data_IF_671774742210
#
_entry.id   IF_671774742210
#
_cell.length_a   1.000
_cell.length_b   1.000
_cell.length_c   1.000
_cell.angle_alpha   90.00
_cell.angle_beta   90.00
_cell.angle_gamma   90.00
#
_symmetry.space_group_name_H-M   'P 1'
#
loop_
_entity.id
_entity.type
_entity.pdbx_description
1 polymer ?
#
# COMPACT_ATOMS: atom_id res chain seq x y z
N UNK A 1 -18.58 0.89 -6.95
CA UNK A 1 -18.75 -0.23 -5.68
C UNK A 1 -19.71 0.51 -5.01
N UNK A 2 -20.97 -0.01 -4.41
CA UNK A 2 -21.93 0.11 -3.17
C UNK A 2 -20.91 -0.19 -2.05
N UNK A 3 -20.07 -0.05 -1.04
CA UNK A 3 -19.46 -0.66 -0.26
C UNK A 3 -19.34 0.15 1.28
N UNK A 4 -19.26 -0.37 2.58
CA UNK A 4 -19.35 0.22 3.57
C UNK A 4 -18.90 1.24 3.82
N UNK A 5 -19.46 2.40 4.62
CA UNK A 5 -18.87 4.09 4.91
C UNK A 5 -17.91 3.88 5.36
N UNK A 6 -17.70 2.73 6.29
CA UNK A 6 -16.20 3.01 7.03
C UNK A 6 -15.11 2.42 6.18
N UNK A 7 -15.03 2.47 4.99
CA UNK A 7 -14.41 2.22 4.25
C UNK A 7 -13.44 3.96 3.60
N UNK A 8 -14.00 4.81 4.57
CA UNK A 8 -14.05 6.19 3.59
C UNK A 8 -13.72 7.10 4.55
N UNK A 9 -13.44 6.06 6.26
CA UNK A 9 -12.90 6.74 7.51
C UNK A 9 -11.46 6.37 7.79
N UNK A 10 -11.26 5.16 7.14
CA UNK A 10 -9.94 4.72 7.25
C UNK A 10 -9.05 5.65 6.72
N UNK A 11 -7.74 5.90 7.28
CA UNK A 11 -6.60 6.78 6.53
C UNK A 11 -6.43 6.58 5.14
N UNK A 12 -5.98 7.72 4.18
CA UNK A 12 -5.60 7.73 2.84
C UNK A 12 -4.03 7.51 3.10
N UNK A 13 -3.41 6.91 2.08
CA UNK A 13 -2.02 6.96 1.92
C UNK A 13 -1.71 7.76 0.86
N UNK A 14 -0.76 9.19 0.85
CA UNK A 14 -0.07 9.60 -0.46
C UNK A 14 0.73 9.16 -0.52
N UNK A 15 1.45 9.11 -1.74
CA UNK A 15 3.01 8.49 -2.42
C UNK A 15 3.73 9.23 -3.41
N UNK A 16 4.58 9.15 -3.38
CA UNK A 16 5.50 9.85 -4.46
C UNK A 16 5.92 8.85 -5.24
N UNK A 17 5.66 8.46 -6.28
CA UNK A 17 6.39 8.03 -7.81
C UNK A 17 7.46 8.16 -8.85
N UNK A 18 8.49 8.20 -9.13
CA UNK A 18 9.34 8.91 -9.42
C UNK A 18 9.27 8.38 -10.70
N UNK A 19 8.75 7.00 -11.00
CA UNK A 19 9.00 6.70 -12.13
C UNK A 19 7.63 6.86 -13.07
N UNK A 20 5.81 6.88 -12.43
CA UNK A 20 5.03 7.34 -12.85
C UNK A 20 5.05 8.54 -13.55
N UNK A 21 5.68 9.61 -12.17
CA UNK A 21 6.18 11.14 -12.66
C UNK A 21 6.86 10.81 -14.27
N UNK A 22 8.04 10.09 -14.31
CA UNK A 22 8.69 10.38 -15.41
C UNK A 22 7.85 9.80 -16.88
N UNK A 23 7.23 9.04 -16.72
CA UNK A 23 6.53 8.14 -17.74
C UNK A 23 5.30 9.26 -17.93
N UNK A 24 5.07 10.10 -16.95
CA UNK A 24 3.34 11.17 -17.14
C UNK A 24 2.40 9.70 -17.24
N UNK A 25 2.20 9.32 -16.35
CA UNK A 25 1.29 8.23 -16.06
C UNK A 25 0.43 8.70 -14.96
N UNK A 26 0.87 9.64 -14.00
CA UNK A 26 0.20 10.55 -13.03
C UNK A 26 0.78 11.54 -12.84
N UNK A 27 -0.16 13.11 -12.52
CA UNK A 27 0.43 14.54 -12.60
C UNK A 27 1.24 14.45 -11.19
N UNK A 28 2.68 15.19 -11.25
CA UNK A 28 3.38 15.06 -10.55
C UNK A 28 4.18 14.01 -10.05
N UNK A 29 3.29 12.66 -10.40
CA UNK A 29 3.64 11.42 -9.76
C UNK A 29 3.26 11.22 -8.55
N UNK A 30 2.00 11.91 -8.12
CA UNK A 30 1.57 11.99 -6.84
C UNK A 30 0.14 10.77 -6.58
N UNK A 31 0.45 9.80 -5.97
CA UNK A 31 -0.60 8.84 -5.63
C UNK A 31 -1.59 8.89 -4.69
N UNK A 32 -2.73 9.54 -4.45
CA UNK A 32 -3.52 8.95 -3.55
C UNK A 32 -4.18 7.65 -3.69
N UNK A 33 -4.00 6.43 -2.58
CA UNK A 33 -4.72 5.41 -2.37
C UNK A 33 -5.50 5.49 -1.05
N UNK A 34 -6.46 4.89 -0.87
CA UNK A 34 -7.54 4.53 -0.30
C UNK A 34 -7.71 3.27 0.85
N UNK A 35 -8.50 2.89 1.33
CA UNK A 35 -8.79 1.58 1.68
C UNK A 35 -9.93 0.73 0.68
N UNK A 36 -10.26 1.44 0.01
CA UNK A 36 -11.26 0.52 -0.80
C UNK A 36 -10.55 0.21 -2.29
N UNK A 37 -9.14 0.77 -2.47
CA UNK A 37 -8.09 0.27 -3.63
C UNK A 37 -7.39 -1.67 -2.65
N UNK A 38 -7.18 -1.29 -1.48
CA UNK A 38 -6.66 -2.79 -0.69
C UNK A 38 -7.54 -3.72 -0.91
N UNK A 39 -9.22 -3.12 -0.37
CA UNK A 39 -9.95 -4.08 -0.83
C UNK A 39 -10.30 -4.44 -2.54
N UNK A 40 -10.21 -3.77 -3.41
CA UNK A 40 -10.48 -4.12 -4.60
C UNK A 40 -9.51 -5.12 -4.71
N UNK A 41 -7.63 -5.16 -4.29
CA UNK A 41 -6.54 -5.84 -4.83
C UNK A 41 -6.83 -7.06 -3.94
N UNK A 42 -7.48 -7.46 -2.77
CA UNK A 42 -8.01 -8.58 -2.32
C UNK A 42 -9.32 -9.17 -2.79
N UNK A 43 -10.13 -8.35 -2.83
CA UNK A 43 -11.37 -9.12 -3.80
C UNK A 43 -12.41 -8.76 -2.53
N UNK A 44 -12.24 -8.51 -1.28
CA UNK A 44 -12.84 -8.28 -0.18
C UNK A 44 -11.98 -7.61 0.99
N UNK A 45 -13.10 -7.13 2.16
CA UNK A 45 -12.63 -6.25 3.12
C UNK A 45 -12.41 -7.91 4.51
N UNK A 46 -11.59 -8.40 4.81
CA UNK A 46 -10.86 -8.89 6.12
C UNK A 46 -9.99 -8.51 6.91
N UNK A 47 -10.05 -9.17 8.29
CA UNK A 47 -9.20 -8.27 9.41
C UNK A 47 -7.61 -8.35 9.16
N UNK A 48 -7.23 -9.10 8.09
CA UNK A 48 -6.05 -9.40 8.16
C UNK A 48 -5.83 -7.83 6.71
N UNK A 49 -6.37 -7.71 6.01
CA UNK A 49 -6.51 -6.75 4.41
C UNK A 49 -6.66 -5.13 5.45
N UNK A 50 -7.63 -5.00 6.49
CA UNK A 50 -7.89 -3.69 7.21
C UNK A 50 -6.38 -3.51 7.95
N UNK A 51 -5.96 -4.57 9.15
CA UNK A 51 -4.12 -4.09 9.45
C UNK A 51 -3.42 -4.32 8.75
N UNK A 52 -3.06 -4.59 7.76
CA UNK A 52 -1.81 -4.81 6.93
C UNK A 52 -1.90 -3.01 6.50
N UNK A 53 -3.71 -2.84 5.59
CA UNK A 53 -3.35 -1.14 5.42
C UNK A 53 -2.95 0.14 6.84
N UNK A 54 -3.48 -0.28 7.77
CA UNK A 54 -3.72 0.92 8.87
C UNK A 54 -1.64 0.49 9.44
N UNK A 55 -1.00 -0.93 9.51
CA UNK A 55 -0.18 -1.15 9.84
C UNK A 55 0.32 -0.32 8.65
N UNK A 56 0.43 -0.38 7.49
CA UNK A 56 1.21 0.38 6.24
C UNK A 56 1.32 1.91 7.14
N UNK A 57 0.00 2.10 7.32
CA UNK A 57 -0.32 3.60 7.06
C UNK A 57 0.50 4.38 8.51
N UNK A 58 0.19 3.50 9.31
CA UNK A 58 1.59 4.00 10.18
C UNK A 58 3.17 3.79 10.52
N UNK A 59 3.41 2.91 9.78
CA UNK A 59 4.80 2.59 9.18
C UNK A 59 5.55 3.98 8.49
N UNK A 60 4.40 4.32 7.57
CA UNK A 60 4.69 5.49 6.83
C UNK A 60 4.81 6.55 7.26
N UNK A 61 3.71 7.16 8.31
CA UNK A 61 4.36 8.02 8.94
C UNK A 61 5.49 8.15 9.90
N UNK A 62 6.25 6.64 10.74
CA UNK A 62 6.66 6.81 11.31
C UNK A 62 8.02 6.47 10.49
N UNK A 63 8.39 6.51 9.28
CA UNK A 63 9.53 6.31 8.29
C UNK A 63 9.51 7.64 7.52
N UNK A 64 8.52 8.49 7.09
CA UNK A 64 8.46 9.88 6.77
C UNK A 64 7.29 10.90 7.35
N UNK A 65 8.07 11.12 8.54
CA UNK A 65 7.09 11.88 9.87
C UNK A 65 6.68 13.52 8.96
N UNK A 66 7.21 13.71 7.89
CA UNK A 66 7.13 15.02 7.33
C UNK A 66 6.87 15.48 6.01
N UNK A 67 7.49 14.29 5.15
CA UNK A 67 7.68 14.19 3.83
C UNK A 67 6.57 12.88 2.94
N UNK A 68 6.38 12.78 1.68
CA UNK A 68 5.72 12.05 1.54
C UNK A 68 6.87 10.88 0.69
N UNK A 69 6.07 9.73 1.70
CA UNK A 69 6.59 8.51 1.42
C UNK A 69 7.06 8.42 -0.40
N UNK A 70 8.25 7.99 -0.56
CA UNK A 70 8.74 7.72 -2.05
C UNK A 70 8.55 6.00 -2.69
N UNK A 71 7.73 5.73 -3.63
CA UNK A 71 7.39 4.05 -3.91
C UNK A 71 8.69 4.16 -4.07
N UNK A 72 9.20 2.72 -3.96
CA UNK A 72 10.38 1.78 -4.62
C UNK A 72 11.86 2.23 -3.43
N UNK A 73 11.38 3.66 -2.99
CA UNK A 73 12.61 3.89 -2.13
C UNK A 73 12.42 2.81 -0.44
N UNK A 74 11.62 2.41 -0.38
CA UNK A 74 11.21 1.42 0.75
C UNK A 74 11.34 -0.03 0.81
N UNK A 75 12.28 -0.49 1.40
CA UNK A 75 12.41 -1.99 1.36
C UNK A 75 11.73 -2.55 2.72
N UNK A 76 10.09 -3.67 2.50
CA UNK A 76 9.98 -4.63 3.31
C UNK A 76 10.10 -6.03 3.49
N UNK A 77 10.04 -6.16 4.64
CA UNK A 77 10.38 -7.71 5.54
C UNK A 77 9.28 -8.41 5.87
N UNK A 78 8.79 -9.63 5.61
CA UNK A 78 8.35 -10.63 6.62
C UNK A 78 8.99 -11.59 7.29
N UNK A 79 8.54 -12.56 8.36
CA UNK A 79 9.03 -13.10 9.16
C UNK A 79 8.92 -14.34 8.36
N UNK A 80 8.10 -14.40 7.78
CA UNK A 80 7.43 -15.57 6.87
C UNK A 80 7.66 -15.71 5.47
N UNK A 81 7.78 -16.95 4.84
CA UNK A 81 7.45 -16.11 3.06
C UNK A 81 5.80 -16.36 2.79
N UNK A 82 5.95 -15.40 1.61
CA UNK A 82 4.61 -15.11 1.18
C UNK A 82 3.65 -16.25 0.80
N UNK A 83 4.22 -17.61 0.69
CA UNK A 83 3.17 -18.20 1.15
C UNK A 83 3.06 -18.87 2.31
N UNK A 84 2.73 -18.37 3.47
CA UNK A 84 2.91 -18.95 4.50
C UNK A 84 1.60 -18.37 5.13
N UNK A 85 0.38 -19.17 5.45
CA UNK A 85 -0.26 -18.20 5.74
C UNK A 85 -1.07 -17.18 5.19
N UNK A 86 -1.30 -15.89 6.35
CA UNK A 86 -1.68 -14.76 5.96
C UNK A 86 -0.62 -13.73 4.84
N UNK A 87 0.41 -14.16 5.17
CA UNK A 87 1.88 -13.32 4.65
C UNK A 87 1.11 -12.61 3.46
N UNK A 88 1.10 -13.46 2.37
CA UNK A 88 0.91 -13.02 1.24
C UNK A 88 -0.12 -11.85 0.78
N UNK A 89 -0.93 -12.05 1.79
CA UNK A 89 -2.46 -10.70 1.85
C UNK A 89 -2.22 -9.82 2.06
N UNK A 90 -0.56 -9.90 3.66
CA UNK A 90 -0.24 -8.83 4.00
C UNK A 90 0.80 -8.07 2.93
N UNK A 91 1.63 -9.17 2.40
CA UNK A 91 2.77 -8.61 0.97
C UNK A 91 1.62 -7.92 0.24
N UNK A 92 0.89 -8.52 -0.54
CA UNK A 92 0.16 -7.83 -1.58
C UNK A 92 -0.38 -6.13 -1.04
N UNK A 93 -0.98 -6.19 -0.17
CA UNK A 93 -1.53 -4.76 0.01
C UNK A 93 -0.42 -3.69 0.44
N UNK A 94 1.06 -4.32 1.40
CA UNK A 94 2.09 -3.30 1.33
C UNK A 94 2.79 -3.26 0.05
N UNK A 95 3.07 -3.80 -0.90
CA UNK A 95 3.57 -4.25 -1.88
C UNK A 95 2.64 -3.17 -3.39
N UNK A 96 1.46 -2.69 -2.79
CA UNK A 96 0.09 -2.09 -3.36
C UNK A 96 0.77 -0.61 -3.14
N UNK A 97 1.39 -0.10 -1.86
CA UNK A 97 1.42 1.32 -1.58
C UNK A 97 2.69 1.54 -1.97
N UNK A 98 3.86 0.42 -1.42
CA UNK A 98 5.24 0.92 -1.40
C UNK A 98 5.97 0.58 -2.85
N UNK A 99 4.88 -0.35 -3.58
CA UNK A 99 5.48 -0.85 -5.07
C UNK A 99 6.74 -2.06 -4.29
N UNK A 100 7.06 -1.71 -3.07
CA UNK A 100 8.47 -3.23 -2.82
C UNK A 100 7.93 -4.56 -3.00
N UNK A 101 8.48 -4.97 -4.14
CA UNK A 101 7.84 -6.29 -4.15
C UNK A 101 9.56 -7.59 -4.58
N UNK A 102 9.17 -8.59 -4.18
CA UNK A 102 10.06 -9.76 -4.29
C UNK A 102 10.11 -9.98 -5.91
N UNK A 103 10.38 -10.91 -6.70
CA UNK A 103 10.60 -11.44 -7.87
C UNK A 103 9.40 -10.35 -9.04
N UNK A 104 8.51 -10.05 -8.62
CA UNK A 104 7.59 -9.54 -9.46
C UNK A 104 7.93 -8.16 -9.53
N UNK A 105 9.55 -7.70 -9.26
CA UNK A 105 10.17 -6.43 -9.69
C UNK A 105 9.64 -4.78 -8.82
N UNK A 106 10.21 -3.88 -9.22
CA UNK A 106 9.43 -2.52 -8.85
C UNK A 106 9.77 -2.01 -9.78
#
# INVERSE_FOLDING_TARGET
MRYPDFFDEAPSITMYDPLAKFLGAVEGGIIEYRYVDAVKVAGHSCPTVASAWLMTARALEALYPKDIPERGAIRVGFRQESTSGVTGVIANVVGLLTGATQDAGF
#
